data_IF_040968034782
#
_entry.id   IF_040968034782
#
_cell.length_a   1.000
_cell.length_b   1.000
_cell.length_c   1.000
_cell.angle_alpha   90.00
_cell.angle_beta   90.00
_cell.angle_gamma   90.00
#
_symmetry.space_group_name_H-M   'P 1'
#
loop_
_entity.id
_entity.type
_entity.pdbx_description
1 polymer ?
#
# COMPACT_ATOMS: atom_id res chain seq x y z
N UNK A 1 7.25 -24.20 7.56
CA UNK A 1 7.86 -23.68 8.72
C UNK A 1 7.89 -21.45 8.40
N UNK A 2 7.36 -20.76 9.04
CA UNK A 2 7.88 -19.62 9.03
C UNK A 2 9.40 -18.97 8.91
N UNK A 3 9.45 -17.91 8.79
CA UNK A 3 11.02 -17.22 8.41
C UNK A 3 11.50 -17.14 9.51
N UNK A 4 12.69 -16.91 9.79
CA UNK A 4 13.66 -16.58 11.48
C UNK A 4 13.76 -15.47 11.62
N UNK A 5 12.91 -14.81 13.01
CA UNK A 5 12.51 -13.84 13.42
C UNK A 5 14.33 -13.03 13.20
N UNK A 6 14.46 -11.78 13.33
CA UNK A 6 15.39 -10.89 13.40
C UNK A 6 15.79 -10.53 15.13
N UNK A 7 16.74 -10.45 15.72
CA UNK A 7 16.53 -10.78 17.04
C UNK A 7 16.69 -9.13 17.28
N UNK A 8 16.47 -7.93 16.91
CA UNK A 8 15.93 -7.01 17.38
C UNK A 8 14.59 -6.65 16.93
N UNK A 9 13.90 -7.67 16.49
CA UNK A 9 12.09 -7.38 16.79
C UNK A 9 12.15 -7.12 18.03
N UNK A 10 10.91 -6.51 18.47
CA UNK A 10 9.72 -6.98 19.65
C UNK A 10 9.24 -8.22 19.66
N UNK A 11 9.19 -8.56 20.93
CA UNK A 11 8.51 -9.85 21.47
C UNK A 11 7.61 -9.55 21.61
N UNK A 12 6.07 -10.00 20.92
CA UNK A 12 5.01 -10.72 21.28
C UNK A 12 3.83 -10.69 20.10
N UNK A 13 2.51 -10.34 20.47
CA UNK A 13 1.38 -10.46 19.37
C UNK A 13 1.48 -8.92 18.95
N UNK A 14 0.49 -8.78 18.07
CA UNK A 14 0.15 -7.39 17.19
C UNK A 14 -0.39 -6.28 18.24
N UNK A 15 -0.24 -6.48 18.95
CA UNK A 15 -0.31 -5.16 20.29
C UNK A 15 1.08 -4.90 20.79
N UNK A 16 1.95 -5.14 20.81
CA UNK A 16 3.51 -5.54 21.46
C UNK A 16 4.30 -4.55 20.24
N UNK A 17 3.98 -3.67 19.44
CA UNK A 17 4.62 -3.49 18.62
C UNK A 17 5.45 -1.72 19.81
N UNK A 18 6.57 -1.76 18.51
CA UNK A 18 7.03 -0.13 19.43
C UNK A 18 7.17 0.76 18.20
N UNK A 19 6.68 1.23 18.79
CA UNK A 19 6.27 3.03 18.22
C UNK A 19 7.96 3.60 17.98
N UNK A 20 8.74 3.70 16.69
CA UNK A 20 9.98 4.22 16.69
C UNK A 20 10.03 5.57 16.49
N UNK A 21 9.35 6.13 15.77
CA UNK A 21 9.13 7.62 15.23
C UNK A 21 7.95 7.92 14.90
N UNK A 22 7.59 9.58 15.80
CA UNK A 22 6.24 10.21 15.21
C UNK A 22 6.86 11.45 14.28
N UNK A 23 6.32 11.40 12.75
CA UNK A 23 6.47 12.33 12.01
C UNK A 23 5.07 13.47 11.74
N UNK A 24 5.53 15.21 12.24
CA UNK A 24 4.53 15.71 11.88
C UNK A 24 2.78 15.61 13.09
N UNK A 25 2.90 16.74 13.33
CA UNK A 25 1.18 17.04 13.87
C UNK A 25 0.23 17.01 14.12
N UNK A 26 -0.82 15.68 14.21
CA UNK A 26 -2.29 16.05 14.24
C UNK A 26 -2.83 17.60 14.23
N UNK A 27 -3.95 17.99 13.03
CA UNK A 27 -4.65 19.18 13.26
C UNK A 27 -5.52 19.46 14.35
N UNK A 28 -5.87 19.77 15.08
CA UNK A 28 -6.21 20.20 16.01
C UNK A 28 -8.23 21.26 15.58
N UNK A 29 -8.62 20.08 15.01
CA UNK A 29 -9.93 20.70 14.30
C UNK A 29 -10.70 21.28 15.25
N UNK A 30 -11.29 21.35 16.89
CA UNK A 30 -11.81 22.22 17.35
C UNK A 30 -11.19 23.47 17.64
N UNK A 31 -9.76 23.57 17.58
CA UNK A 31 -9.06 25.07 17.92
C UNK A 31 -9.33 25.60 16.60
N UNK A 32 -9.45 24.71 15.68
CA UNK A 32 -10.19 25.38 14.08
C UNK A 32 -11.51 25.82 13.45
N UNK A 33 -12.30 25.80 14.84
CA UNK A 33 -13.85 25.48 14.93
C UNK A 33 -14.61 24.75 13.97
N UNK A 34 -14.77 23.67 13.66
CA UNK A 34 -15.47 23.01 12.95
C UNK A 34 -14.95 21.04 13.31
N UNK A 35 -16.10 20.28 13.30
CA UNK A 35 -15.58 19.57 13.37
C UNK A 35 -15.28 18.73 11.86
N UNK A 36 -14.26 17.36 12.08
CA UNK A 36 -13.70 16.54 10.83
C UNK A 36 -15.19 16.17 10.00
N UNK A 37 -15.38 15.74 8.92
CA UNK A 37 -16.20 14.87 8.44
C UNK A 37 -15.08 13.55 7.68
N UNK A 38 -16.06 12.23 7.84
CA UNK A 38 -15.33 10.88 7.69
C UNK A 38 -15.00 11.12 5.96
N UNK A 39 -13.88 10.51 5.40
CA UNK A 39 -13.91 10.21 3.74
C UNK A 39 -14.99 9.81 3.46
N UNK A 40 -15.82 9.34 3.47
CA UNK A 40 -17.03 8.99 2.89
C UNK A 40 -17.80 9.89 2.45
N UNK A 41 -18.20 10.93 3.55
CA UNK A 41 -18.85 12.56 3.46
C UNK A 41 -18.08 13.02 2.59
N UNK A 42 -16.41 13.63 2.42
CA UNK A 42 -15.98 14.08 1.90
C UNK A 42 -16.03 13.53 0.49
N UNK A 43 -15.94 12.25 0.11
CA UNK A 43 -15.72 11.55 -1.40
C UNK A 43 -17.46 11.61 -1.69
N UNK A 44 -18.54 11.79 -0.93
CA UNK A 44 -19.74 12.28 -1.40
C UNK A 44 -20.10 13.59 -2.07
N UNK A 45 -19.59 14.55 -1.11
CA UNK A 45 -19.34 15.91 -1.31
C UNK A 45 -18.34 16.41 -2.94
N UNK A 46 -17.42 15.79 -2.98
CA UNK A 46 -16.45 16.33 -3.93
C UNK A 46 -17.05 15.16 -5.48
N UNK A 47 -18.43 14.14 -5.39
CA UNK A 47 -18.31 13.47 -6.07
C UNK A 47 -17.40 12.41 -6.48
N UNK A 48 -16.45 11.75 -5.44
CA UNK A 48 -15.26 11.30 -5.84
C UNK A 48 -15.26 9.96 -5.52
N UNK A 49 -16.10 9.36 -4.63
CA UNK A 49 -16.47 8.29 -4.10
C UNK A 49 -17.63 7.79 -4.36
N UNK A 50 -18.25 6.06 -4.52
CA UNK A 50 -19.71 6.26 -4.74
C UNK A 50 -19.78 4.43 -4.44
N UNK A 51 -19.85 4.09 -3.16
CA UNK A 51 -20.14 2.73 -2.51
C UNK A 51 -21.10 1.82 -2.81
N UNK A 52 -22.13 3.09 -2.66
CA UNK A 52 -23.63 2.52 -3.14
C UNK A 52 -23.77 1.72 -4.59
N UNK A 53 -23.00 2.19 -5.45
CA UNK A 53 -22.93 1.87 -6.73
C UNK A 53 -22.09 0.71 -6.88
N UNK A 54 -20.85 0.58 -6.24
CA UNK A 54 -19.92 -0.31 -5.86
C UNK A 54 -20.38 -1.89 -5.57
N UNK A 55 -21.06 -1.97 -4.15
CA UNK A 55 -21.60 -2.55 -3.88
C UNK A 55 -23.41 -3.38 -4.58
N UNK A 56 -23.87 -2.52 -5.51
CA UNK A 56 -24.88 -2.54 -6.32
C UNK A 56 -24.26 -3.96 -7.33
N UNK A 57 -22.85 -3.81 -8.08
CA UNK A 57 -22.51 -4.07 -8.92
C UNK A 57 -21.39 -5.39 -8.75
N UNK A 58 -20.98 -5.40 -7.21
CA UNK A 58 -20.05 -6.23 -6.94
C UNK A 58 -19.98 -6.81 -5.82
N UNK A 59 -20.83 -6.12 -4.50
CA UNK A 59 -21.12 -6.34 -3.37
C UNK A 59 -20.25 -5.41 -2.42
N UNK A 60 -20.82 -5.66 -1.02
CA UNK A 60 -20.40 -4.94 -0.11
C UNK A 60 -18.32 -4.74 -0.54
N UNK A 61 -17.82 -3.69 0.10
CA UNK A 61 -16.48 -3.61 -0.05
C UNK A 61 -15.97 -3.25 -1.29
N UNK A 62 -16.54 -3.25 -2.47
CA UNK A 62 -16.37 -2.88 -3.08
C UNK A 62 -16.86 -1.24 -3.76
N UNK A 63 -16.28 -0.23 -4.55
CA UNK A 63 -16.59 1.25 -4.75
C UNK A 63 -16.02 1.36 -6.14
N UNK A 64 -16.74 2.48 -6.42
CA UNK A 64 -16.06 3.32 -7.51
C UNK A 64 -15.52 4.73 -7.47
N UNK A 65 -14.27 4.92 -7.71
CA UNK A 65 -13.55 6.07 -7.98
C UNK A 65 -14.62 7.14 -9.08
N UNK A 66 -15.03 8.15 -8.68
CA UNK A 66 -15.43 8.57 -10.02
C UNK A 66 -15.18 10.35 -10.07
N UNK A 67 -15.09 11.35 -10.88
CA UNK A 67 -14.87 12.28 -10.87
C UNK A 67 -13.32 12.63 -10.78
N UNK A 68 -13.49 13.38 -9.82
CA UNK A 68 -12.04 13.92 -9.17
C UNK A 68 -11.41 13.25 -8.33
N UNK A 69 -12.06 11.99 -7.32
CA UNK A 69 -11.39 10.72 -7.06
C UNK A 69 -10.59 9.97 -7.93
N UNK A 70 -11.47 9.47 -8.85
CA UNK A 70 -10.29 8.79 -10.37
C UNK A 70 -9.35 9.59 -10.42
N UNK A 71 -9.53 10.72 -11.00
CA UNK A 71 -8.08 11.86 -10.79
C UNK A 71 -6.96 11.86 -9.72
N UNK A 72 -7.75 11.47 -8.74
CA UNK A 72 -6.81 11.88 -7.55
C UNK A 72 -5.90 10.67 -7.32
N UNK A 73 -6.62 9.54 -7.56
CA UNK A 73 -6.06 8.03 -7.63
C UNK A 73 -5.22 7.97 -8.91
N UNK A 74 -4.88 8.50 -10.03
CA UNK A 74 -3.96 8.50 -10.91
C UNK A 74 -2.86 9.66 -10.51
N UNK A 75 -3.13 10.66 -10.20
CA UNK A 75 -2.25 12.05 -9.95
C UNK A 75 -1.07 10.88 -8.66
N UNK A 76 -1.67 10.33 -7.71
CA UNK A 76 -1.05 9.63 -6.75
C UNK A 76 -0.18 8.34 -7.28
N UNK A 77 -0.66 7.36 -8.19
CA UNK A 77 -0.05 6.79 -8.77
C UNK A 77 1.37 7.45 -9.61
N UNK A 78 0.61 8.47 -10.37
CA UNK A 78 1.83 9.15 -11.21
C UNK A 78 2.76 9.49 -10.24
N UNK A 79 2.65 10.14 -9.46
CA UNK A 79 3.41 10.96 -8.07
C UNK A 79 4.56 9.53 -7.57
N UNK A 80 3.43 8.64 -7.09
CA UNK A 80 4.74 7.73 -6.68
C UNK A 80 5.70 6.88 -7.34
N UNK A 81 4.95 6.49 -8.16
CA UNK A 81 6.10 5.92 -9.47
C UNK A 81 7.17 6.92 -9.84
N UNK A 82 6.82 8.58 -9.75
CA UNK A 82 8.12 9.44 -10.49
C UNK A 82 8.67 9.56 -9.09
N UNK A 83 8.43 9.12 -7.79
CA UNK A 83 9.08 9.54 -6.67
C UNK A 83 10.34 8.17 -6.43
N UNK A 84 9.77 6.96 -7.23
CA UNK A 84 10.39 5.69 -7.32
C UNK A 84 11.32 5.82 -8.41
N UNK A 85 11.11 5.86 -9.26
CA UNK A 85 11.88 5.93 -10.42
C UNK A 85 13.52 7.19 -10.40
N UNK A 86 12.96 8.43 -9.39
CA UNK A 86 13.71 9.03 -9.25
C UNK A 86 15.06 8.47 -8.04
N UNK A 87 14.55 7.66 -6.90
CA UNK A 87 15.55 6.40 -6.42
C UNK A 87 15.81 5.66 -7.24
N UNK A 88 15.81 5.37 -8.41
CA UNK A 88 16.59 3.95 -9.16
C UNK A 88 15.59 2.95 -9.01
N UNK A 89 14.30 2.92 -8.96
CA UNK A 89 14.01 1.46 -9.59
C UNK A 89 12.96 1.04 -10.63
N UNK A 90 12.91 0.61 -11.34
CA UNK A 90 12.50 0.18 -12.47
C UNK A 90 10.88 -0.07 -12.42
N UNK A 91 9.78 1.09 -12.92
CA UNK A 91 8.50 1.38 -12.89
C UNK A 91 8.29 -0.34 -13.85
N UNK A 92 7.52 -0.80 -12.81
CA UNK A 92 6.97 -2.70 -13.92
C UNK A 92 5.16 -2.04 -13.48
N UNK A 93 4.61 -2.74 -15.08
CA UNK A 93 2.97 -2.78 -15.09
C UNK A 93 2.95 -4.64 -15.09
N UNK A 94 2.58 -5.37 -13.69
CA UNK A 94 2.40 -6.42 -13.40
C UNK A 94 1.69 -7.65 -13.59
N UNK A 95 1.40 -8.89 -14.17
CA UNK A 95 0.28 -9.53 -13.72
C UNK A 95 -0.88 -9.68 -12.99
N UNK A 96 -1.94 -9.70 -13.02
CA UNK A 96 -2.43 -9.41 -11.04
C UNK A 96 -2.72 -11.29 -11.22
N UNK A 97 -3.37 -11.85 -12.40
CA UNK A 97 -2.94 -13.35 -12.18
C UNK A 97 -1.58 -14.01 -12.14
N UNK A 98 -1.36 -15.07 -11.57
CA UNK A 98 0.04 -15.63 -11.02
C UNK A 98 -0.66 -16.93 -10.83
N UNK A 99 0.51 -17.93 -11.42
CA UNK A 99 0.68 -19.46 -10.97
C UNK A 99 0.58 -20.07 -9.37
N UNK A 100 0.18 -21.19 -9.00
CA UNK A 100 0.47 -21.44 -7.71
C UNK A 100 1.94 -21.41 -6.86
N UNK A 101 2.46 -21.67 -8.16
CA UNK A 101 4.50 -21.75 -7.87
C UNK A 101 4.66 -19.98 -7.43
N UNK A 102 4.10 -19.43 -7.45
CA UNK A 102 4.58 -17.52 -7.66
C UNK A 102 3.81 -17.03 -6.24
N UNK A 103 2.57 -18.21 -5.79
CA UNK A 103 1.92 -17.34 -4.28
C UNK A 103 2.43 -18.15 -3.34
N UNK A 104 2.61 -19.68 -3.22
CA UNK A 104 3.35 -20.45 -2.27
C UNK A 104 5.08 -19.69 -2.05
N UNK A 105 5.80 -19.74 -3.45
CA UNK A 105 7.20 -19.31 -3.27
C UNK A 105 7.28 -17.59 -2.35
N UNK A 106 6.26 -17.45 -2.38
CA UNK A 106 6.48 -15.66 -1.89
C UNK A 106 5.90 -16.00 -0.01
N UNK A 107 4.89 -17.25 0.46
CA UNK A 107 4.02 -17.59 1.10
C UNK A 107 3.12 -17.23 1.52
N UNK A 108 1.93 -16.86 0.67
CA UNK A 108 0.70 -16.50 0.79
C UNK A 108 -0.35 -17.51 0.91
N UNK A 109 0.61 -18.83 0.44
CA UNK A 109 -0.53 -20.12 0.77
C UNK A 109 -0.51 -20.36 1.87
N UNK A 110 -1.05 -21.10 2.54
CA UNK A 110 -1.12 -21.26 3.64
C UNK A 110 -1.79 -20.99 4.80
N UNK A 111 -1.28 -19.96 5.60
CA UNK A 111 -1.94 -18.88 6.95
C UNK A 111 -2.66 -18.50 6.27
N UNK A 112 -2.22 -17.63 4.55
CA UNK A 112 -3.25 -16.54 4.11
C UNK A 112 -4.01 -16.85 3.22
N UNK A 113 -4.39 -18.26 3.21
CA UNK A 113 -4.93 -18.71 2.02
C UNK A 113 -6.54 -18.61 1.43
N UNK A 114 -7.16 -18.23 2.70
CA UNK A 114 -8.03 -17.82 3.27
C UNK A 114 -8.82 -16.23 2.57
N UNK A 115 -7.24 -15.26 2.56
CA UNK A 115 -7.81 -13.85 1.80
C UNK A 115 -7.21 -14.06 0.25
N UNK A 116 -7.10 -15.31 0.08
CA UNK A 116 -6.68 -15.23 -1.35
C UNK A 116 -7.87 -15.92 -2.42
N UNK A 117 -8.05 -15.04 -3.78
CA UNK A 117 -9.32 -15.17 -4.63
C UNK A 117 -8.34 -16.52 -5.61
N UNK A 118 -8.79 -17.32 -5.75
CA UNK A 118 -8.64 -18.37 -6.79
C UNK A 118 -9.33 -19.13 -7.78
N UNK A 119 -8.93 -18.96 -8.86
CA UNK A 119 -9.53 -19.87 -10.57
C UNK A 119 -9.59 -20.75 -10.42
N UNK A 120 -10.77 -21.58 -10.07
CA UNK A 120 -9.87 -22.84 -9.98
C UNK A 120 -10.08 -23.67 -11.48
N UNK A 121 -11.08 -22.72 -12.77
CA UNK A 121 -10.96 -23.39 -13.80
C UNK A 121 -8.97 -23.39 -14.69
N UNK A 122 -8.68 -22.05 -14.31
CA UNK A 122 -7.42 -22.00 -14.77
C UNK A 122 -6.23 -22.20 -13.93
N UNK A 123 -6.71 -22.68 -12.32
CA UNK A 123 -5.21 -23.04 -11.67
C UNK A 123 -4.50 -21.37 -11.45
N UNK A 124 -5.42 -20.14 -11.46
CA UNK A 124 -4.47 -19.50 -11.06
C UNK A 124 -5.34 -18.43 -9.98
N UNK A 125 -4.13 -17.33 -9.45
CA UNK A 125 -4.64 -16.38 -7.99
C UNK A 125 -4.52 -15.29 -8.38
N UNK A 126 -5.40 -14.53 -8.03
CA UNK A 126 -5.33 -13.15 -8.03
C UNK A 126 -4.56 -12.71 -7.06
N UNK A 127 -3.84 -11.54 -7.06
CA UNK A 127 -2.73 -10.95 -6.02
C UNK A 127 -3.58 -9.97 -5.25
N UNK A 128 -2.92 -10.57 -3.87
CA UNK A 128 -3.46 -9.53 -3.35
C UNK A 128 -2.19 -7.80 -2.69
N UNK A 129 -0.64 -8.29 -3.81
CA UNK A 129 0.26 -7.35 -3.65
C UNK A 129 0.94 -7.74 -5.07
N UNK A 130 1.41 -6.81 -5.79
CA UNK A 130 2.54 -6.72 -6.79
C UNK A 130 3.82 -7.75 -6.50
N UNK A 131 3.83 -7.83 -4.94
CA UNK A 131 5.18 -8.34 -4.65
C UNK A 131 4.81 -9.94 -4.89
N UNK A 132 4.16 -10.25 -5.15
CA UNK A 132 4.01 -11.94 -5.68
C UNK A 132 4.58 -11.86 -7.07
N UNK A 133 4.22 -10.91 -7.80
CA UNK A 133 4.86 -11.20 -9.10
C UNK A 133 5.84 -10.29 -9.63
N UNK A 134 6.39 -9.86 -8.78
CA UNK A 134 7.90 -8.91 -8.35
C UNK A 134 8.96 -9.85 -7.96
N UNK A 135 8.53 -11.08 -7.11
CA UNK A 135 9.39 -11.61 -6.22
C UNK A 135 9.73 -12.87 -7.31
N UNK A 136 8.54 -13.62 -8.65
CA UNK A 136 8.59 -14.41 -9.08
C UNK A 136 9.36 -13.91 -10.57
N UNK A 137 9.71 -12.83 -10.41
CA UNK A 137 9.89 -12.08 -11.59
C UNK A 137 11.47 -12.79 -12.44
N UNK A 138 11.98 -13.08 -11.44
CA UNK A 138 13.56 -14.11 -11.36
C UNK A 138 13.62 -14.97 -10.91
N UNK A 139 12.15 -16.03 -11.01
CA UNK A 139 12.43 -17.46 -10.33
C UNK A 139 13.04 -18.15 -11.76
N UNK A 140 13.66 -19.03 -10.77
CA UNK A 140 14.95 -20.09 -11.30
C UNK A 140 16.21 -19.44 -11.84
N UNK A 141 16.32 -18.00 -11.74
CA UNK A 141 17.52 -17.09 -12.70
C UNK A 141 18.55 -17.39 -11.58
N UNK A 142 19.77 -17.20 -12.16
CA UNK A 142 21.29 -16.84 -11.33
C UNK A 142 21.05 -15.21 -11.68
N UNK A 143 21.63 -14.33 -10.95
CA UNK A 143 21.79 -13.00 -11.04
C UNK A 143 23.31 -13.03 -10.51
N UNK A 144 23.91 -12.23 -11.71
CA UNK A 144 25.17 -11.87 -11.07
C UNK A 144 25.57 -10.86 -10.37
N UNK A 145 26.18 -10.76 -9.28
CA UNK A 145 26.49 -9.54 -8.49
C UNK A 145 26.85 -8.39 -8.33
N UNK A 146 27.16 -8.06 -9.57
CA UNK A 146 27.33 -6.87 -9.95
C UNK A 146 26.13 -5.94 -10.36
N UNK A 147 25.01 -6.96 -10.38
CA UNK A 147 23.38 -5.98 -10.89
C UNK A 147 23.14 -5.95 -9.90
N UNK A 148 23.03 -6.40 -8.22
CA UNK A 148 22.51 -6.12 -7.64
C UNK A 148 23.19 -4.55 -6.61
N UNK A 149 21.90 -4.14 -6.35
CA UNK A 149 20.84 -4.35 -5.88
C UNK A 149 19.77 -4.23 -7.18
N UNK A 150 18.75 -5.21 -7.60
CA UNK A 150 17.78 -4.20 -8.41
C UNK A 150 16.65 -4.29 -7.41
N UNK A 151 16.31 -3.05 -8.13
CA UNK A 151 14.85 -2.45 -7.57
C UNK A 151 13.85 -2.32 -8.89
N UNK A 152 12.74 -2.52 -8.36
CA UNK A 152 11.56 -2.43 -8.74
C UNK A 152 9.98 -1.62 -8.44
N UNK A 153 9.56 -0.83 -9.06
CA UNK A 153 8.31 -0.36 -8.55
C UNK A 153 7.20 -0.87 -9.31
N UNK A 154 6.67 -1.77 -8.77
CA UNK A 154 5.27 -2.71 -9.52
C UNK A 154 3.97 -1.85 -8.94
N UNK A 155 3.27 -1.79 -9.98
CA UNK A 155 1.47 -1.55 -10.06
C UNK A 155 0.53 -2.21 -10.61
N UNK A 156 0.00 -2.49 -9.47
CA UNK A 156 -0.66 -3.36 -10.02
C UNK A 156 -2.55 -3.26 -9.13
N UNK A 157 -3.18 -3.79 -9.62
CA UNK A 157 -4.91 -3.90 -8.58
C UNK A 157 -4.44 -5.26 -7.35
N UNK A 158 -4.99 -5.05 -6.53
CA UNK A 158 -4.84 -6.00 -5.70
C UNK A 158 -6.29 -6.58 -5.25
N UNK A 159 -6.56 -7.74 -4.27
CA UNK A 159 -7.41 -8.22 -4.59
C UNK A 159 -7.00 -9.30 -3.27
N UNK A 160 -8.05 -8.95 -2.49
CA UNK A 160 -7.81 -9.39 -1.16
C UNK A 160 -9.39 -9.72 -0.40
N UNK A 161 -9.83 -11.02 0.43
CA UNK A 161 -10.98 -11.50 0.20
C UNK A 161 -11.57 -10.70 1.80
N UNK A 162 -10.54 -10.07 2.62
CA UNK A 162 -10.82 -10.19 3.66
C UNK A 162 -11.43 -10.70 4.80
N UNK A 163 -10.95 -12.13 5.16
CA UNK A 163 -11.73 -12.98 5.81
C UNK A 163 -11.56 -12.80 7.06
N UNK A 164 -10.31 -12.10 7.56
CA UNK A 164 -10.15 -11.77 8.98
C UNK A 164 -10.64 -10.49 9.55
N UNK A 165 -11.51 -10.17 8.63
CA UNK A 165 -11.89 -8.45 9.13
C UNK A 165 -13.44 -8.06 9.20
N UNK A 166 -14.23 -9.18 9.35
CA UNK A 166 -15.50 -8.88 10.10
C UNK A 166 -15.87 -7.87 10.70
N UNK A 167 -16.63 -7.33 9.94
CA UNK A 167 -17.35 -6.36 11.08
C UNK A 167 -15.98 -4.67 11.36
N UNK A 168 -14.99 -4.73 10.98
CA UNK A 168 -13.73 -3.76 10.84
C UNK A 168 -13.85 -3.23 9.75
N UNK A 169 -13.78 -1.55 9.52
CA UNK A 169 -14.03 -1.02 8.24
C UNK A 169 -15.21 -0.93 7.65
N UNK A 170 -16.07 -0.97 7.69
CA UNK A 170 -17.04 -1.95 6.84
C UNK A 170 -17.74 -0.68 6.15
N UNK A 171 -18.19 0.17 6.59
CA UNK A 171 -18.11 2.40 6.03
C UNK A 171 -16.75 2.38 5.47
N UNK A 172 -17.15 2.74 4.38
CA UNK A 172 -15.87 4.11 3.24
C UNK A 172 -14.74 3.06 2.50
N UNK A 173 -13.80 3.06 1.91
CA UNK A 173 -12.98 2.63 1.27
C UNK A 173 -11.67 2.13 2.16
N UNK A 174 -11.39 2.42 3.05
CA UNK A 174 -9.83 2.11 3.92
C UNK A 174 -10.02 0.93 3.96
N UNK A 175 -10.80 -0.18 4.21
CA UNK A 175 -10.95 -1.89 3.78
C UNK A 175 -11.71 -2.72 2.76
N UNK A 176 -11.35 -2.79 1.38
CA UNK A 176 -11.80 -2.93 0.56
C UNK A 176 -11.49 -4.61 -0.44
N UNK A 177 -12.11 -5.08 -0.80
CA UNK A 177 -11.23 -5.80 -1.74
C UNK A 177 -11.02 -6.03 -2.80
N UNK A 178 -10.81 -4.91 -3.45
CA UNK A 178 -9.86 -4.42 -4.71
C UNK A 178 -9.43 -2.91 -4.50
N UNK A 179 -8.12 -2.63 -4.89
CA UNK A 179 -7.39 -1.90 -4.73
C UNK A 179 -6.03 -1.30 -5.29
N UNK A 180 -5.79 -0.39 -6.26
CA UNK A 180 -4.89 -0.10 -6.53
C UNK A 180 -3.33 0.23 -5.62
N UNK A 181 -2.38 -0.45 -6.33
CA UNK A 181 -0.94 -0.41 -5.07
C UNK A 181 0.27 -0.35 -6.04
N UNK A 182 1.12 0.88 -5.43
CA UNK A 182 2.23 0.98 -6.05
C UNK A 182 3.74 0.14 -5.12
N UNK A 183 3.91 -0.58 -5.36
CA UNK A 183 4.70 -1.81 -4.37
C UNK A 183 6.46 -1.84 -4.87
N UNK A 184 6.77 -1.47 -3.91
CA UNK A 184 8.89 -1.54 -4.19
C UNK A 184 8.83 -2.88 -4.29
N UNK A 185 10.20 -3.11 -4.70
CA UNK A 185 10.81 -4.61 -4.08
C UNK A 185 12.04 -4.33 -5.05
N UNK A 186 13.06 -5.01 -4.18
CA UNK A 186 14.27 -5.43 -4.02
C UNK A 186 14.86 -6.54 -3.99
N UNK A 187 15.78 -7.46 -4.86
CA UNK A 187 16.45 -8.06 -4.83
C UNK A 187 18.26 -7.72 -4.63
N UNK A 188 18.86 -8.44 -3.30
CA UNK A 188 20.21 -7.87 -3.12
C UNK A 188 21.10 -9.05 -2.40
N UNK A 189 22.13 -8.71 -2.55
CA UNK A 189 23.01 -9.52 -1.78
C UNK A 189 22.40 -10.03 -0.08
N UNK A 190 22.46 -11.00 0.99
CA UNK A 190 21.96 -10.94 2.16
C UNK A 190 22.77 -9.81 2.65
N UNK A 191 23.96 -9.76 2.80
CA UNK A 191 24.69 -8.67 3.43
C UNK A 191 24.04 -7.02 3.69
N UNK A 192 23.43 -6.84 2.47
CA UNK A 192 22.99 -5.80 2.30
C UNK A 192 21.50 -5.64 2.28
N UNK A 193 20.83 -6.76 2.60
CA UNK A 193 19.52 -6.79 3.51
C UNK A 193 18.97 -5.54 4.51
N UNK A 194 19.78 -5.55 5.29
CA UNK A 194 18.80 -4.57 6.62
C UNK A 194 19.65 -3.14 6.09
N UNK A 195 20.25 -2.80 5.37
CA UNK A 195 20.55 -1.72 4.82
C UNK A 195 19.28 -1.22 3.49
N UNK A 196 19.10 -1.89 3.08
CA UNK A 196 17.68 -2.04 2.04
C UNK A 196 17.06 -1.40 2.93
N UNK A 197 16.50 -2.64 3.59
CA UNK A 197 15.12 -2.43 4.38
C UNK A 197 15.01 -0.35 4.99
N UNK A 198 16.29 -0.64 5.60
CA UNK A 198 16.15 1.10 6.25
C UNK A 198 15.98 2.06 4.82
N UNK A 199 16.54 1.81 3.79
CA UNK A 199 16.07 2.61 2.55
C UNK A 199 14.87 2.37 2.06
N UNK A 200 14.24 1.52 2.09
CA UNK A 200 13.02 1.16 2.08
C UNK A 200 11.68 2.19 2.85
N UNK A 201 12.04 1.85 3.84
CA UNK A 201 11.71 2.45 5.30
C UNK A 201 11.68 4.13 4.83
N UNK A 202 12.87 4.41 3.91
CA UNK A 202 13.48 5.70 4.63
C UNK A 202 12.69 6.39 3.73
N UNK A 203 12.32 5.65 1.96
CA UNK A 203 11.01 6.21 0.90
C UNK A 203 9.92 6.09 1.25
N UNK A 204 9.73 5.23 2.07
CA UNK A 204 7.99 5.25 2.42
C UNK A 204 7.46 6.61 3.49
N UNK A 205 8.38 6.74 4.30
CA UNK A 205 8.98 8.30 5.16
C UNK A 205 9.04 9.68 4.47
N UNK A 206 9.38 9.38 2.83
CA UNK A 206 9.75 10.19 2.33
C UNK A 206 8.00 11.08 1.24
N UNK A 207 7.67 9.72 1.08
CA UNK A 207 6.20 9.82 0.25
C UNK A 207 5.45 10.36 0.86
N UNK A 208 5.26 9.67 2.60
CA UNK A 208 4.02 10.58 3.28
C UNK A 208 4.52 11.82 3.85
N UNK A 209 5.63 12.06 3.60
CA UNK A 209 6.17 13.67 4.08
C UNK A 209 5.69 14.41 3.00
N UNK A 210 5.94 13.78 1.45
CA UNK A 210 5.62 14.99 0.26
C UNK A 210 4.03 14.89 0.71
N UNK A 211 3.38 13.99 1.10
CA UNK A 211 1.86 14.23 1.04
C UNK A 211 1.37 14.74 1.95
N UNK A 212 2.11 15.40 3.21
CA UNK A 212 1.90 16.38 4.32
C UNK A 212 1.23 15.69 5.17
N UNK A 213 0.82 14.44 5.55
CA UNK A 213 0.50 13.49 6.54
C UNK A 213 1.03 13.59 7.59
N UNK A 214 0.63 13.67 8.86
CA UNK A 214 0.63 13.35 10.17
C UNK A 214 1.14 11.91 10.21
N UNK A 215 2.63 11.48 10.60
CA UNK A 215 2.67 9.63 10.84
C UNK A 215 3.12 9.37 11.71
N UNK A 216 3.44 7.94 12.24
CA UNK A 216 4.10 6.80 12.65
C UNK A 216 4.92 6.19 12.45
N UNK A 217 6.00 5.94 12.71
CA UNK A 217 6.49 4.22 12.16
C UNK A 217 6.47 3.51 13.58
N UNK A 218 6.12 2.58 12.94
CA UNK A 218 5.87 1.45 14.13
C UNK A 218 6.78 0.20 13.48
N UNK A 219 7.62 -0.51 14.64
CA UNK A 219 8.40 -1.96 14.41
C UNK A 219 7.26 -3.07 14.59
N UNK A 220 7.07 -4.10 13.75
CA UNK A 220 6.50 -4.55 14.83
C UNK A 220 6.82 -6.21 15.01
N UNK A 221 6.28 -6.97 16.34
CA UNK A 221 6.31 -7.36 17.47
C UNK A 221 6.54 -9.40 16.42
N UNK A 222 7.27 -9.95 17.09
CA UNK A 222 7.99 -11.14 16.20
C UNK A 222 5.97 -11.84 15.96
N UNK A 223 5.36 -11.71 16.87
CA UNK A 223 3.98 -12.85 16.67
C UNK A 223 3.40 -12.37 15.42
N UNK A 224 3.43 -10.85 14.32
CA UNK A 224 2.42 -10.35 14.06
C UNK A 224 3.37 -10.17 12.90
N UNK A 225 4.79 -10.50 12.10
CA UNK A 225 5.51 -10.15 11.22
C UNK A 225 4.65 -10.82 9.78
N UNK A 226 4.21 -12.09 9.82
CA UNK A 226 3.76 -13.30 9.02
C UNK A 226 4.64 -13.93 8.93
N UNK A 227 4.60 -15.20 7.78
CA UNK A 227 4.91 -16.45 7.27
C UNK A 227 6.61 -15.74 6.52
N UNK A 228 6.77 -14.84 5.71
CA UNK A 228 8.21 -14.86 5.56
C UNK A 228 8.91 -13.50 5.68
N UNK A 229 8.19 -12.73 6.93
CA UNK A 229 9.53 -11.52 7.02
C UNK A 229 10.26 -11.73 8.10
N UNK A 230 10.91 -11.41 8.06
CA UNK A 230 12.24 -11.55 9.43
C UNK A 230 11.68 -10.29 10.43
N UNK A 231 12.13 -9.48 9.68
CA UNK A 231 11.80 -7.95 10.44
C UNK A 231 10.95 -7.01 9.66
N UNK A 232 9.57 -6.25 10.20
CA UNK A 232 8.84 -5.14 9.30
C UNK A 232 8.44 -4.12 10.37
N UNK A 233 8.36 -2.88 9.40
CA UNK A 233 7.84 -1.71 9.73
C UNK A 233 6.84 -1.09 9.39
N UNK A 234 5.64 -0.61 9.70
CA UNK A 234 4.83 0.00 9.32
C UNK A 234 5.12 1.69 9.36
N UNK A 235 4.38 2.36 8.34
CA UNK A 235 4.02 3.66 8.57
C UNK A 235 3.09 4.44 8.51
N UNK A 236 2.10 4.37 9.83
CA UNK A 236 0.57 4.63 10.17
C UNK A 236 0.19 6.20 10.20
N UNK A 237 -0.50 6.50 9.48
CA UNK A 237 -1.24 8.12 9.22
C UNK A 237 -1.95 8.25 10.14
N UNK A 238 -2.29 9.30 10.44
CA UNK A 238 -3.20 9.93 11.55
C UNK A 238 -4.50 10.06 11.08
N UNK A 239 -5.27 9.63 11.33
CA UNK A 239 -7.07 9.44 10.87
C UNK A 239 -7.77 10.33 11.39
N UNK A 240 -7.97 11.72 11.28
CA UNK A 240 -8.62 12.41 12.15
C UNK A 240 -10.24 12.16 12.79
N UNK A 241 -10.77 11.29 11.95
CA UNK A 241 -12.63 11.11 12.58
C UNK A 241 -12.35 9.51 13.32
N UNK A 242 -11.23 8.68 13.34
CA UNK A 242 -10.97 8.24 13.92
C UNK A 242 -10.07 8.44 15.55
N UNK A 243 -9.63 9.34 15.43
CA UNK A 243 -8.82 9.27 16.49
C UNK A 243 -7.46 9.06 16.93
N UNK A 244 -6.94 7.89 15.50
CA UNK A 244 -5.64 7.20 15.91
C UNK A 244 -5.04 6.90 14.60
N UNK A 245 -3.46 6.50 14.99
CA UNK A 245 -2.84 6.06 13.54
C UNK A 245 -3.41 4.69 12.83
N UNK A 246 -3.25 4.73 11.59
CA UNK A 246 -3.60 3.27 10.82
C UNK A 246 -2.32 2.97 9.66
N UNK A 247 -2.35 2.23 9.41
CA UNK A 247 -1.27 1.48 8.27
C UNK A 247 -1.68 1.66 7.27
N UNK A 248 -1.21 2.84 6.30
CA UNK A 248 -0.58 2.96 5.04
C UNK A 248 0.22 2.53 4.23
N UNK A 249 1.25 2.44 4.88
CA UNK A 249 2.40 1.44 4.12
C UNK A 249 3.41 0.49 4.80
N UNK A 250 3.77 -0.18 4.55
CA UNK A 250 4.62 -1.57 5.36
C UNK A 250 5.82 -1.89 4.60
N UNK A 251 6.85 -1.69 5.10
CA UNK A 251 8.32 -2.96 4.56
C UNK A 251 8.38 -3.80 5.22
N UNK A 252 9.31 -4.97 4.76
CA UNK A 252 9.68 -6.15 5.00
C UNK A 252 11.03 -6.43 4.80
N UNK A 253 11.52 -6.83 5.27
CA UNK A 253 12.77 -7.56 4.97
C UNK A 253 12.32 -9.27 4.99
N UNK A 254 12.50 -9.81 4.17
CA UNK A 254 12.63 -11.40 4.03
C UNK A 254 13.53 -12.24 4.28
N UNK A 255 14.75 -11.87 4.12
CA UNK A 255 16.01 -12.67 4.46
C UNK A 255 16.43 -13.32 2.88
N UNK A 256 16.56 -14.54 2.68
CA UNK A 256 16.45 -16.01 2.05
C UNK A 256 15.34 -16.34 1.47
N UNK A 257 14.20 -16.23 2.53
CA UNK A 257 12.77 -16.70 2.68
C UNK A 257 12.07 -16.70 1.09
N UNK A 258 12.12 -16.11 0.35
CA UNK A 258 11.39 -15.59 -0.97
C UNK A 258 12.10 -16.41 -1.76
N UNK A 259 13.09 -16.44 -2.08
CA UNK A 259 14.78 -16.59 -2.92
C UNK A 259 15.10 -17.89 -2.68
N UNK A 260 15.02 -18.64 -1.89
CA UNK A 260 14.91 -20.44 -1.68
C UNK A 260 13.84 -20.95 -2.14
N UNK A 261 12.53 -20.42 -1.63
CA UNK A 261 11.59 -20.97 -2.84
C UNK A 261 11.30 -20.94 -3.52
N UNK A 262 11.35 -19.70 -4.60
CA UNK A 262 11.29 -19.37 -5.78
C UNK A 262 12.41 -19.88 -6.87
N UNK A 263 13.68 -20.62 -6.06
CA UNK A 263 14.63 -20.65 -6.91
C UNK A 263 16.00 -19.28 -7.66
N UNK A 264 15.68 -18.52 -6.63
CA UNK A 264 16.37 -17.11 -6.94
C UNK A 264 17.37 -17.13 -6.55
N UNK A 265 18.84 -17.14 -6.96
CA UNK A 265 19.99 -16.94 -6.56
C UNK A 265 20.87 -15.79 -7.24
N UNK A 266 22.05 -15.73 -6.21
CA UNK A 266 23.16 -14.79 -6.96
C UNK A 266 24.36 -15.47 -6.90
N UNK A 267 25.24 -15.02 -8.13
CA UNK A 267 26.56 -15.65 -7.48
C UNK A 267 27.54 -14.41 -8.01
N UNK A 268 28.94 -14.88 -7.25
CA UNK A 268 29.83 -14.19 -6.83
C UNK A 268 30.95 -14.46 -6.69
N UNK A 269 32.20 -13.93 -6.37
CA UNK A 269 33.42 -14.86 -6.41
C UNK A 269 33.83 -16.25 -5.50
N UNK A 270 33.02 -16.29 -4.49
CA UNK A 270 32.19 -17.53 -3.32
C UNK A 270 31.83 -18.60 -4.24
N UNK A 271 31.01 -18.10 -5.11
CA UNK A 271 30.02 -19.56 -5.65
C UNK A 271 28.53 -18.53 -5.95
N UNK A 272 27.92 -19.79 -6.26
CA UNK A 272 26.44 -19.28 -6.33
C UNK A 272 26.05 -19.55 -4.94
N UNK A 273 24.58 -18.84 -4.52
CA UNK A 273 23.62 -18.95 -3.16
C UNK A 273 22.65 -18.31 -3.22
N UNK A 274 21.53 -18.67 -2.18
CA UNK A 274 20.66 -17.43 -2.09
C UNK A 274 20.83 -16.04 -1.82
N UNK A 275 19.75 -15.46 -2.70
CA UNK A 275 19.96 -13.75 -2.16
C UNK A 275 18.94 -13.41 -1.37
N UNK A 276 18.81 -12.23 -1.02
CA UNK A 276 17.76 -11.67 -0.24
C UNK A 276 16.83 -10.64 -0.94
N UNK A 277 15.47 -10.98 -0.45
CA UNK A 277 14.37 -9.81 -1.16
C UNK A 277 13.64 -9.41 -0.27
N UNK A 278 13.70 -8.05 0.04
CA UNK A 278 12.67 -7.02 0.31
C UNK A 278 11.15 -6.46 -0.21
N UNK A 279 10.56 -6.28 0.32
CA UNK A 279 9.30 -5.27 -0.10
C UNK A 279 9.72 -4.14 0.46
N UNK A 280 8.55 -3.05 -0.27
CA UNK A 280 8.24 -2.19 0.91
C UNK A 280 6.51 -1.55 0.09
N UNK A 281 5.29 -1.25 0.49
CA UNK A 281 4.57 -0.26 0.00
C UNK A 281 4.83 0.99 -0.31
N UNK A 282 4.84 1.65 -1.40
CA UNK A 282 4.94 3.22 -1.73
C UNK A 282 3.40 3.86 -1.57
N UNK A 283 2.63 3.55 -2.49
CA UNK A 283 1.37 4.01 -2.19
C UNK A 283 -0.14 2.93 -2.05
N UNK A 284 -0.25 2.76 -1.18
CA UNK A 284 -1.87 1.72 -1.05
C UNK A 284 -3.09 2.67 -1.38
N UNK A 285 -3.25 2.79 -2.73
CA UNK A 285 -4.63 4.01 -3.50
C UNK A 285 -5.51 4.68 -2.26
N UNK A 286 -6.39 3.32 -2.16
CA UNK A 286 -7.51 4.01 -1.11
C UNK A 286 -7.45 4.35 0.06
N UNK A 287 -6.28 3.80 0.74
CA UNK A 287 -6.22 4.30 2.32
C UNK A 287 -5.26 5.45 2.17
N UNK A 288 -4.46 6.20 1.36
CA UNK A 288 -3.67 7.44 1.14
C UNK A 288 -5.20 8.48 0.65
N UNK A 289 -5.61 7.83 -0.09
CA UNK A 289 -6.98 8.66 -0.22
C UNK A 289 -7.77 8.85 1.04
N UNK A 290 -8.08 8.01 1.75
CA UNK A 290 -8.74 8.32 2.99
C UNK A 290 -7.87 9.10 3.98
N UNK A 291 -6.91 9.62 4.28
CA UNK A 291 -5.75 10.05 4.98
C UNK A 291 -5.78 11.49 4.07
N UNK A 292 -5.70 11.85 3.30
CA UNK A 292 -5.76 12.77 2.62
C UNK A 292 -6.97 13.56 2.32
N UNK A 293 -8.06 13.13 2.15
CA UNK A 293 -9.21 13.96 2.48
C UNK A 293 -9.61 14.20 3.81
N UNK A 294 -9.46 12.85 4.90
CA UNK A 294 -9.65 13.54 6.22
C UNK A 294 -8.81 14.60 6.91
N UNK A 295 -7.14 14.56 6.77
CA UNK A 295 -6.16 15.68 7.26
C UNK A 295 -6.51 16.67 6.62
N UNK A 296 -6.40 16.99 5.62
CA UNK A 296 -6.67 18.39 4.02
C UNK A 296 -8.09 18.88 3.52
N UNK A 297 -9.02 17.96 4.53
CA UNK A 297 -10.13 19.10 4.33
C UNK A 297 -10.59 20.25 5.49
N UNK A 298 -11.03 21.40 4.63
CA UNK A 298 -11.41 22.26 4.98
C UNK A 298 -12.81 22.56 5.22
N UNK A 299 -13.09 23.97 6.24
CA UNK A 299 -14.66 24.02 6.68
C UNK A 299 -15.83 23.88 6.08
N UNK A 300 -15.52 23.77 4.64
CA UNK A 300 -16.58 23.95 3.53
C UNK A 300 -16.62 22.75 2.83
N UNK A 301 -15.82 21.71 3.10
CA UNK A 301 -15.57 20.32 2.40
C UNK A 301 -14.84 20.54 1.20
N UNK A 302 -14.17 21.38 1.40
CA UNK A 302 -13.15 20.90 0.01
C UNK A 302 -12.23 20.51 0.48
N UNK A 303 -10.97 19.93 0.11
CA UNK A 303 -9.43 19.14 0.28
C UNK A 303 -8.39 20.08 -0.23
N UNK A 304 -7.61 20.50 0.59
CA UNK A 304 -6.71 21.07 0.04
C UNK A 304 -5.36 19.70 -0.68
N UNK A 305 -5.13 20.39 -1.92
CA UNK A 305 -4.24 19.52 -2.75
C UNK A 305 -2.58 19.35 -2.36
N UNK A 306 -1.97 18.48 -1.83
CA UNK A 306 -0.57 18.55 -1.22
C UNK A 306 0.43 19.08 -2.40
N UNK A 307 1.20 19.52 -2.60
CA UNK A 307 1.87 20.43 -3.43
C UNK A 307 2.38 19.32 -4.67
N UNK A 308 2.97 18.31 -3.98
CA UNK A 308 3.42 17.00 -4.76
C UNK A 308 2.86 16.74 -5.77
N UNK A 309 1.28 16.63 -5.33
CA UNK A 309 -0.13 16.07 -6.29
C UNK A 309 -0.88 16.85 -7.66
N UNK A 310 -0.28 18.47 -6.89
CA UNK A 310 -0.90 19.34 -7.73
C UNK A 310 -0.33 19.22 -9.59
N UNK A 311 0.97 19.16 -10.09
CA UNK A 311 0.77 18.74 -11.45
C UNK A 311 0.57 18.02 -12.06
N UNK A 312 -0.15 16.88 -11.32
CA UNK A 312 -0.72 15.80 -11.86
C UNK A 312 -2.40 15.49 -11.37
N UNK A 313 -2.47 16.85 -11.16
CA UNK A 313 -3.48 17.43 -11.31
C UNK A 313 -4.46 18.65 -12.00
N UNK A 314 -3.51 19.02 -12.86
CA UNK A 314 -3.59 20.27 -13.82
C UNK A 314 -3.34 21.67 -12.48
N UNK A 315 -2.51 21.74 -11.69
CA UNK A 315 -2.46 22.53 -10.81
C UNK A 315 -3.31 22.88 -9.68
N UNK A 316 -4.35 22.43 -9.58
CA UNK A 316 -5.16 22.57 -8.77
C UNK A 316 -4.60 22.57 -7.19
N UNK A 317 -4.89 23.33 -6.75
CA UNK A 317 -4.47 23.91 -5.14
C UNK A 317 -5.90 23.04 -4.04
N UNK A 318 -6.94 22.90 -4.35
CA UNK A 318 -8.42 22.72 -4.22
C UNK A 318 -8.87 21.26 -5.01
N UNK A 319 -9.74 20.36 -4.02
CA UNK A 319 -10.54 19.73 -4.59
C UNK A 319 -11.57 20.18 -3.80
N UNK A 320 -12.75 20.72 -4.71
CA UNK A 320 -13.84 21.21 -4.57
C UNK A 320 -15.09 20.54 -4.46
N UNK A 321 -16.41 20.99 -3.66
CA UNK A 321 -17.25 19.91 -3.45
C UNK A 321 -18.36 20.24 -4.86
N UNK A 322 -19.03 19.55 -5.00
CA UNK A 322 -19.78 19.13 -6.11
C UNK A 322 -20.99 20.03 -6.09
N UNK A 323 -20.54 21.11 -6.69
CA UNK A 323 -22.67 21.53 -5.80
C UNK A 323 -23.71 21.04 -6.93
N UNK A 324 -24.63 20.71 -5.97
CA UNK A 324 -26.62 20.40 -6.59
C UNK A 324 -26.72 20.53 -8.08
N UNK A 325 -25.55 21.55 -8.83
CA UNK A 325 -26.21 21.45 -10.49
C UNK A 325 -25.42 20.19 -10.93
N UNK A 326 -26.08 18.91 -10.99
CA UNK A 326 -25.98 17.85 -11.27
C UNK A 326 -27.36 17.13 -11.55
N UNK A 327 -28.40 17.69 -10.27
CA UNK A 327 -29.97 17.05 -11.25
C UNK A 327 -29.75 17.76 -12.55
N UNK A 328 -30.34 16.79 -13.77
CA UNK A 328 -30.38 17.42 -14.69
C UNK A 328 -32.34 17.99 -14.53
N UNK A 329 -32.28 19.13 -14.90
CA UNK A 329 -33.50 20.06 -14.67
C UNK A 329 -34.74 18.72 -14.92
N UNK A 330 -35.71 18.52 -14.47
CA UNK A 330 -36.77 17.68 -14.49
C UNK A 330 -37.13 18.43 -15.59
N UNK A 331 -37.37 18.14 -16.90
CA UNK A 331 -37.38 18.18 -18.38
C UNK A 331 -39.24 18.31 -18.24
N UNK A 332 -39.84 19.54 -18.32
CA UNK A 332 -41.03 20.21 -18.22
C UNK A 332 -41.23 19.94 -19.65
N UNK A 333 -42.30 18.62 -19.82
CA UNK A 333 -43.00 17.98 -20.91
C UNK A 333 -42.06 17.91 -22.43
#
# INVERSE_FOLDING_TARGET
LGNIVHPDAPVGGEEDFAVVEQVGTPRDFAAEGFTPRDHLELGELLGAVDTERGAKVSGSRFYYLTGIGALLELALVNAAIAQATAAGFTPMLTPNLVKPAAMAGTGYLGQAEDDVYHLDKDDLYLVGTSEVALAAYHMDEIIEAPRLPLRYAGFSSCYRREAGSYGKDTRGIFRVHQFDKVEMFVFTAPEEAEAEHQRLLAWEKQWLTSLELPFQVVELASGDLGMSASRKFDCEAWIPTQGKYRELTSTSNTDEFQARRLGVRMRDAAGTRPLATLNGTLCAVTRTIVALLENHQQPDGSVRVPEVLRPYLGGRELLEPVGRAGAPAAGGR
#
